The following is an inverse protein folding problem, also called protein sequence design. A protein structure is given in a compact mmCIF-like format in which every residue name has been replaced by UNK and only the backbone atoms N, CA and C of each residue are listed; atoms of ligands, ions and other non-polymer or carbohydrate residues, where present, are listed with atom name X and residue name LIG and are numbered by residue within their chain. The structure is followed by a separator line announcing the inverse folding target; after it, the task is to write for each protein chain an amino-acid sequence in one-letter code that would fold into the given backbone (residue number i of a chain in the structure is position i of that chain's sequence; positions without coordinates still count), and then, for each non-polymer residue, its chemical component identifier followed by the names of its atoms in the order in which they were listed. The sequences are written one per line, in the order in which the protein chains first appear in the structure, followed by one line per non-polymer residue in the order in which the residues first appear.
data_IF_276258599751
#
_entry.id   IF_276258599751
#
_cell.length_a   1.000
_cell.length_b   1.000
_cell.length_c   1.000
_cell.angle_alpha   90.00
_cell.angle_beta   90.00
_cell.angle_gamma   90.00
#
_symmetry.space_group_name_H-M   'P 1'
#
loop_
_entity.id
_entity.type
_entity.pdbx_description
1 polymer ?
#
# COMPACT_ATOMS: atom_id res chain seq x y z
N UNK A 1 44.72 51.96 52.74
CA UNK A 1 45.31 50.93 51.27
C UNK A 1 43.95 50.51 50.99
N UNK A 2 43.40 50.48 50.12
CA UNK A 2 41.82 50.27 49.71
C UNK A 2 42.27 49.59 48.12
N UNK A 3 41.88 48.12 47.66
CA UNK A 3 42.35 47.49 46.73
C UNK A 3 41.05 47.23 46.20
N UNK A 4 40.37 47.18 44.65
CA UNK A 4 39.04 47.01 44.15
C UNK A 4 38.97 45.89 44.10
N UNK A 5 37.98 44.77 43.69
CA UNK A 5 37.32 43.75 43.25
C UNK A 5 36.50 44.26 42.45
N UNK A 6 36.49 44.11 40.92
CA UNK A 6 35.95 44.06 39.47
C UNK A 6 35.33 42.35 39.80
N UNK A 7 33.73 42.26 39.54
CA UNK A 7 33.08 41.46 39.50
C UNK A 7 32.54 40.96 38.10
N UNK A 8 32.83 39.98 37.18
CA UNK A 8 32.35 40.03 36.21
C UNK A 8 31.42 38.66 36.03
N UNK A 9 29.89 39.43 36.11
CA UNK A 9 29.11 38.31 35.98
C UNK A 9 29.24 37.62 34.12
N UNK A 10 29.45 36.41 33.56
CA UNK A 10 28.75 36.17 32.12
C UNK A 10 27.17 35.60 32.29
N UNK A 11 26.74 35.92 31.73
CA UNK A 11 24.95 35.56 32.10
C UNK A 11 24.99 34.53 30.25
N UNK A 12 24.69 33.36 30.74
CA UNK A 12 24.69 32.44 29.10
C UNK A 12 23.05 32.15 29.02
N UNK A 13 23.06 32.89 27.89
CA UNK A 13 21.54 32.91 27.27
C UNK A 13 21.57 31.21 26.46
N UNK A 14 20.62 30.66 26.68
CA UNK A 14 19.76 29.58 26.19
C UNK A 14 19.08 30.13 25.58
N UNK A 15 19.19 29.97 23.56
CA UNK A 15 18.34 29.96 22.92
C UNK A 15 17.73 28.84 22.62
N UNK A 16 16.74 28.49 23.10
CA UNK A 16 15.47 27.54 22.96
C UNK A 16 15.21 27.47 21.49
N UNK A 17 16.09 27.14 20.43
CA UNK A 17 15.31 26.78 18.86
C UNK A 17 14.00 26.34 19.56
N UNK A 18 13.01 27.27 18.81
CA UNK A 18 12.02 26.26 18.90
C UNK A 18 11.34 25.85 17.80
N UNK A 19 11.73 24.75 17.19
CA UNK A 19 11.20 24.11 15.95
C UNK A 19 9.87 24.00 15.50
N UNK A 20 9.66 24.98 14.49
CA UNK A 20 8.18 24.86 14.06
C UNK A 20 7.32 23.57 13.92
N UNK A 21 6.54 23.62 14.37
CA UNK A 21 5.89 22.08 14.21
C UNK A 21 3.98 22.61 13.83
N UNK A 22 3.28 22.37 12.72
CA UNK A 22 2.20 21.91 12.96
C UNK A 22 1.36 21.47 13.83
N UNK A 23 0.63 22.64 13.88
CA UNK A 23 -0.38 22.47 15.23
C UNK A 23 -1.82 21.70 14.62
N UNK A 24 -1.53 19.90 14.53
CA UNK A 24 -2.91 19.18 13.90
C UNK A 24 -3.97 19.23 15.16
N UNK A 25 -4.97 20.14 14.82
CA UNK A 25 -6.29 20.33 15.84
C UNK A 25 -6.53 18.74 16.04
N UNK A 26 -6.80 18.57 17.54
CA UNK A 26 -8.00 17.56 18.12
C UNK A 26 -9.12 17.43 17.94
N UNK A 27 -9.67 17.30 16.84
CA UNK A 27 -11.16 17.89 16.36
C UNK A 27 -11.82 16.63 15.07
N UNK A 28 -12.84 16.38 15.39
CA UNK A 28 -13.62 15.81 13.98
C UNK A 28 -13.44 16.12 12.68
N UNK A 29 -13.60 15.59 11.91
CA UNK A 29 -13.10 16.62 10.56
C UNK A 29 -14.65 17.23 10.26
N UNK A 30 -15.66 16.51 10.59
CA UNK A 30 -17.25 17.79 10.65
C UNK A 30 -16.65 19.19 11.40
N UNK A 31 -16.15 19.02 12.81
CA UNK A 31 -15.81 20.21 13.54
C UNK A 31 -14.83 21.29 12.05
N UNK A 32 -14.00 20.09 11.63
CA UNK A 32 -13.09 20.87 10.94
C UNK A 32 -13.74 21.47 9.25
N UNK A 33 -14.40 21.07 8.89
CA UNK A 33 -15.37 21.53 7.98
C UNK A 33 -15.73 22.72 8.64
N UNK A 34 -17.02 23.11 9.70
CA UNK A 34 -17.54 24.29 10.14
C UNK A 34 -16.42 25.07 10.09
N UNK A 35 -15.41 24.56 10.88
CA UNK A 35 -14.44 25.81 11.23
C UNK A 35 -13.67 26.31 9.88
N UNK A 36 -13.86 25.35 8.97
CA UNK A 36 -13.08 26.09 8.08
C UNK A 36 -13.81 27.11 7.02
N UNK A 37 -14.78 26.50 7.27
CA UNK A 37 -15.75 27.63 6.90
C UNK A 37 -15.69 29.18 7.40
N UNK A 38 -16.00 28.90 8.35
CA UNK A 38 -16.10 30.15 9.66
C UNK A 38 -14.44 30.98 9.61
N UNK A 39 -13.69 30.61 9.32
CA UNK A 39 -12.08 31.33 9.47
C UNK A 39 -11.70 31.38 7.61
N UNK A 40 -12.58 30.90 6.66
CA UNK A 40 -11.66 31.09 5.14
C UNK A 40 -11.08 30.20 5.02
N UNK A 41 -10.90 29.23 5.78
CA UNK A 41 -9.43 28.48 5.62
C UNK A 41 -9.98 27.12 4.77
N UNK A 42 -8.69 26.79 4.33
CA UNK A 42 -8.70 25.32 3.77
C UNK A 42 -8.39 24.39 4.56
N UNK A 43 -8.22 22.84 4.32
CA UNK A 43 -8.36 21.97 5.48
C UNK A 43 -6.81 20.94 4.59
N UNK A 44 -6.20 21.21 5.23
CA UNK A 44 -5.09 19.90 5.51
C UNK A 44 -5.37 18.71 6.24
N UNK A 45 -5.27 17.29 5.92
CA UNK A 45 -5.83 16.19 6.32
C UNK A 45 -4.59 15.24 6.25
N UNK A 46 -3.45 15.24 6.95
CA UNK A 46 -3.09 13.69 7.11
C UNK A 46 -3.52 12.54 7.60
N UNK A 47 -3.48 11.58 6.36
CA UNK A 47 -3.70 10.41 6.69
C UNK A 47 -2.30 9.70 7.22
N UNK A 48 -2.41 9.08 8.10
CA UNK A 48 -1.30 7.91 8.81
C UNK A 48 -1.39 6.47 8.54
N UNK A 49 -0.64 5.98 8.11
CA UNK A 49 -0.69 4.05 8.45
C UNK A 49 -0.96 3.79 9.35
N UNK A 50 -1.57 2.62 9.91
CA UNK A 50 -1.43 1.58 11.59
C UNK A 50 -0.41 0.56 10.90
N UNK A 51 0.06 0.89 9.61
CA UNK A 51 0.89 -0.77 9.22
C UNK A 51 2.23 -0.07 8.68
N UNK A 52 2.59 1.28 8.98
CA UNK A 52 3.88 1.86 8.16
C UNK A 52 4.08 3.04 9.18
N UNK A 53 4.81 2.79 10.35
CA UNK A 53 5.17 3.81 11.50
C UNK A 53 6.13 4.31 10.67
N UNK A 54 7.41 3.98 9.80
CA UNK A 54 8.20 4.84 9.30
C UNK A 54 7.99 5.33 8.30
N UNK A 55 6.67 5.60 7.69
CA UNK A 55 5.97 6.21 6.83
C UNK A 55 5.52 7.72 7.35
N UNK A 56 4.80 7.24 8.64
CA UNK A 56 4.36 8.43 9.67
C UNK A 56 5.17 9.12 10.17
N UNK A 57 6.70 8.50 10.52
CA UNK A 57 8.05 9.48 11.24
C UNK A 57 7.92 10.34 9.94
N UNK A 58 8.25 9.85 8.51
CA UNK A 58 9.22 10.22 8.00
C UNK A 58 8.08 12.05 7.25
N UNK A 59 6.92 11.64 7.48
CA UNK A 59 5.97 12.56 7.24
C UNK A 59 6.13 13.72 8.24
N UNK A 60 5.91 13.12 9.53
CA UNK A 60 6.32 14.24 10.42
C UNK A 60 7.43 14.86 10.87
N UNK A 61 8.68 14.34 10.31
CA UNK A 61 9.83 15.19 9.89
C UNK A 61 9.40 15.90 9.09
N UNK A 62 8.97 15.89 7.49
CA UNK A 62 9.03 16.82 6.62
C UNK A 62 8.18 18.10 6.91
N UNK A 63 7.26 17.75 7.74
CA UNK A 63 6.15 18.82 8.20
C UNK A 63 6.59 19.37 9.43
N UNK A 64 8.05 19.61 10.30
CA UNK A 64 8.61 20.40 11.00
C UNK A 64 9.26 22.20 10.03
N UNK A 65 8.58 22.17 9.31
CA UNK A 65 9.52 23.69 8.63
C UNK A 65 8.68 24.68 9.31
N UNK A 66 9.29 25.61 9.79
CA UNK A 66 8.76 26.87 9.92
C UNK A 66 7.87 27.50 9.27
N UNK A 67 8.22 27.33 7.78
CA UNK A 67 7.79 27.51 6.70
C UNK A 67 6.38 27.47 6.19
N UNK A 68 6.17 26.06 6.79
CA UNK A 68 4.78 24.96 6.46
C UNK A 68 4.36 25.56 7.84
N UNK A 69 4.76 25.57 9.14
CA UNK A 69 3.64 26.25 9.94
C UNK A 69 3.00 27.18 9.94
N UNK A 70 4.12 28.67 9.29
CA UNK A 70 3.77 29.83 9.14
C UNK A 70 2.75 29.89 7.57
N UNK A 71 2.46 28.92 6.83
CA UNK A 71 1.78 28.77 6.03
C UNK A 71 0.42 28.41 6.47
N UNK A 72 0.62 27.19 7.11
CA UNK A 72 -0.84 26.17 7.72
C UNK A 72 -1.57 26.87 8.50
N UNK A 73 -0.79 27.63 9.58
CA UNK A 73 -1.53 28.69 10.57
C UNK A 73 -2.62 29.88 9.92
N UNK A 74 -2.18 30.30 8.81
CA UNK A 74 -2.37 31.53 8.52
C UNK A 74 -3.62 30.64 7.45
N UNK A 75 -3.30 29.58 6.84
CA UNK A 75 -4.32 29.11 5.44
C UNK A 75 -5.09 28.00 5.75
N UNK A 76 -4.54 27.29 6.60
CA UNK A 76 -5.25 25.59 6.78
C UNK A 76 -5.80 25.18 8.16
N UNK A 77 -6.54 24.53 8.81
CA UNK A 77 -7.11 23.56 9.38
C UNK A 77 -6.59 22.31 9.65
N UNK A 78 -5.79 22.27 10.35
CA UNK A 78 -4.67 20.73 10.14
C UNK A 78 -5.24 19.76 11.05
N UNK A 79 -5.55 18.65 10.28
CA UNK A 79 -6.05 17.28 10.58
C UNK A 79 -5.44 16.18 10.61
N UNK A 80 -4.88 15.45 11.75
CA UNK A 80 -4.10 14.54 11.63
C UNK A 80 -5.25 12.83 12.27
N UNK A 81 -5.34 11.97 10.76
CA UNK A 81 -6.16 10.49 11.40
C UNK A 81 -5.61 9.09 10.81
N UNK A 82 -5.69 8.31 11.01
CA UNK A 82 -5.38 6.96 10.43
C UNK A 82 -6.20 6.46 9.34
N UNK A 83 -7.75 6.73 9.65
CA UNK A 83 -8.18 6.68 8.21
C UNK A 83 -8.84 8.13 7.69
N UNK A 84 -9.50 7.72 6.36
CA UNK A 84 -10.45 8.33 5.73
C UNK A 84 -11.15 8.94 6.25
N UNK A 85 -11.64 9.99 6.56
CA UNK A 85 -13.27 10.00 7.19
C UNK A 85 -14.31 9.60 6.05
N UNK A 86 -15.11 9.21 6.35
CA UNK A 86 -16.38 8.32 6.06
C UNK A 86 -16.92 9.13 5.25
N UNK A 87 -17.11 10.29 5.48
CA UNK A 87 -17.64 12.10 4.79
C UNK A 87 -17.01 12.63 3.77
N UNK A 88 -15.77 12.10 3.31
CA UNK A 88 -15.59 12.88 2.31
C UNK A 88 -15.27 11.77 1.29
N UNK A 89 -15.35 10.20 1.54
CA UNK A 89 -16.27 9.41 0.10
C UNK A 89 -17.04 8.23 0.89
N UNK A 90 -18.68 8.75 1.17
CA UNK A 90 -19.87 8.02 0.99
C UNK A 90 -20.22 7.12 0.00
N UNK A 91 -20.70 6.28 0.39
CA UNK A 91 -21.39 5.51 -0.89
C UNK A 91 -21.72 5.67 -2.36
N UNK A 92 -22.16 6.73 -1.90
CA UNK A 92 -22.69 7.59 -3.21
C UNK A 92 -21.58 8.43 -4.28
N UNK A 93 -20.31 8.29 -3.28
CA UNK A 93 -19.02 9.27 -4.04
C UNK A 93 -19.12 8.22 -5.46
N UNK A 94 -18.29 9.77 -6.70
CA UNK A 94 -18.62 8.71 -7.99
C UNK A 94 -16.87 7.79 -7.65
N UNK A 95 -15.98 8.15 -6.90
CA UNK A 95 -14.57 7.77 -6.33
C UNK A 95 -14.80 6.86 -5.44
N UNK A 96 -13.41 6.23 -5.12
CA UNK A 96 -13.00 5.81 -4.22
C UNK A 96 -11.49 6.28 -3.95
N UNK A 97 -11.28 6.00 -2.78
CA UNK A 97 -9.48 6.00 -2.31
C UNK A 97 -9.18 4.12 -2.16
N UNK A 98 -7.54 3.62 -2.09
CA UNK A 98 -6.90 3.10 -1.90
C UNK A 98 -7.45 2.42 -0.66
N UNK A 99 -7.68 1.11 -0.24
CA UNK A 99 -7.56 0.71 1.01
C UNK A 99 -6.56 0.82 1.86
N UNK A 100 -5.43 1.19 1.10
CA UNK A 100 -4.32 1.15 1.98
C UNK A 100 -3.41 2.46 1.80
N UNK A 101 -4.50 3.89 1.33
CA UNK A 101 -4.24 5.07 1.43
C UNK A 101 -3.90 5.63 2.78
N UNK A 102 -2.19 6.09 2.49
CA UNK A 102 -2.05 7.52 3.58
C UNK A 102 -0.78 8.60 2.55
N UNK A 103 -0.72 9.39 3.44
CA UNK A 103 -0.50 10.80 2.50
C UNK A 103 -1.33 11.86 3.42
N UNK A 104 -1.56 13.22 2.16
CA UNK A 104 -1.54 14.45 2.52
C UNK A 104 -3.14 14.76 1.36
N UNK A 105 -4.04 14.78 2.03
CA UNK A 105 -5.07 15.65 1.42
C UNK A 105 -5.35 17.27 1.39
N UNK A 106 -5.73 18.01 0.39
CA UNK A 106 -5.76 19.42 0.72
C UNK A 106 -7.17 19.50 0.16
N UNK A 107 -8.14 19.96 0.69
CA UNK A 107 -9.38 20.27 0.74
C UNK A 107 -9.94 21.78 0.42
N UNK A 108 -11.02 22.31 0.28
CA UNK A 108 -11.40 23.27 0.47
C UNK A 108 -12.65 23.34 1.70
N UNK A 109 -13.12 24.57 1.93
CA UNK A 109 -14.03 24.64 3.61
C UNK A 109 -15.67 23.99 3.16
N UNK A 110 -15.55 23.21 1.76
CA UNK A 110 -17.13 22.64 1.79
C UNK A 110 -16.52 20.72 1.92
N UNK A 111 -15.14 20.19 1.81
CA UNK A 111 -14.60 19.15 1.87
C UNK A 111 -14.54 18.69 0.23
N UNK A 112 -13.97 19.51 -0.83
CA UNK A 112 -13.79 19.15 -2.01
C UNK A 112 -12.34 19.27 -1.94
N UNK A 113 -11.80 17.90 -2.83
CA UNK A 113 -10.39 17.65 -3.03
C UNK A 113 -9.91 18.57 -3.80
N UNK A 114 -9.00 19.27 -3.48
CA UNK A 114 -8.27 20.34 -4.37
C UNK A 114 -6.91 19.71 -4.67
N UNK A 115 -6.62 18.98 -3.57
CA UNK A 115 -4.74 17.94 -3.99
C UNK A 115 -4.53 16.97 -3.22
N UNK A 116 -3.99 16.09 -3.68
CA UNK A 116 -3.49 14.63 -3.33
C UNK A 116 -2.44 14.71 -3.35
N UNK A 117 -1.30 14.36 -2.04
CA UNK A 117 -0.18 14.21 -2.49
C UNK A 117 -0.37 12.39 -1.67
N UNK A 118 0.01 11.81 -2.41
CA UNK A 118 0.20 10.22 -2.19
C UNK A 118 1.20 9.69 -2.01
N UNK A 119 1.94 10.25 -1.10
CA UNK A 119 3.25 9.90 -0.27
C UNK A 119 3.87 10.55 1.09
N UNK A 120 4.32 9.85 1.21
CA UNK A 120 5.03 10.59 2.96
C UNK A 120 6.70 10.95 2.23
N UNK A 121 7.69 11.99 3.05
CA UNK A 121 8.81 12.53 2.74
C UNK A 121 9.37 12.96 3.72
N UNK A 122 10.24 13.00 4.27
CA UNK A 122 11.05 14.07 4.87
C UNK A 122 11.40 15.31 4.26
N UNK A 123 11.28 15.41 3.57
CA UNK A 123 11.49 16.82 2.57
C UNK A 123 10.55 17.66 2.89
N UNK A 124 11.24 18.67 3.39
CA UNK A 124 10.15 20.07 3.80
C UNK A 124 9.26 20.77 2.02
N UNK A 125 10.44 20.58 1.61
CA UNK A 125 10.07 21.55 0.18
C UNK A 125 8.80 20.49 -0.44
N UNK A 126 8.31 19.33 -0.54
CA UNK A 126 7.57 18.46 -1.38
C UNK A 126 6.31 19.10 -1.00
N UNK A 127 6.44 19.38 0.69
CA UNK A 127 5.21 19.62 1.38
C UNK A 127 4.81 21.28 0.94
N UNK A 128 5.22 22.21 0.97
CA UNK A 128 5.26 23.50 0.47
C UNK A 128 5.07 23.87 -0.68
N UNK A 129 5.29 22.99 -2.13
CA UNK A 129 5.11 22.78 -3.05
C UNK A 129 3.97 22.24 -3.07
N UNK A 130 3.27 21.33 -2.28
CA UNK A 130 1.92 20.87 -2.46
C UNK A 130 0.91 21.79 -1.86
N UNK A 131 1.22 22.30 -0.92
CA UNK A 131 0.63 23.84 -0.40
C UNK A 131 0.71 25.16 -1.17
N UNK A 132 1.24 25.64 -1.96
CA UNK A 132 1.39 26.55 -2.50
C UNK A 132 0.49 26.27 -3.88
N UNK A 133 0.71 25.01 -4.74
CA UNK A 133 -0.08 24.61 -5.62
C UNK A 133 -1.78 24.48 -5.27
N UNK A 134 -1.79 23.78 -3.97
CA UNK A 134 -3.48 23.95 -3.10
C UNK A 134 -3.78 25.08 -3.49
N UNK A 135 -2.95 26.22 -2.35
CA UNK A 135 -3.79 27.33 -2.45
C UNK A 135 -3.65 28.36 -3.70
N UNK A 136 -2.79 27.74 -5.06
CA UNK A 136 -2.66 28.56 -5.89
C UNK A 136 -4.69 27.57 -6.89
N UNK A 137 -4.62 26.67 -7.11
CA UNK A 137 -5.86 26.00 -7.55
C UNK A 137 -6.98 26.68 -6.81
N UNK A 138 -7.14 26.79 -5.61
CA UNK A 138 -8.33 27.03 -4.93
C UNK A 138 -8.14 29.22 -5.15
N UNK A 139 -7.36 29.42 -5.87
CA UNK A 139 -7.98 31.06 -5.69
C UNK A 139 -8.46 30.77 -7.42
N UNK A 140 -7.71 29.68 -8.33
CA UNK A 140 -8.44 30.35 -9.40
C UNK A 140 -9.70 29.37 -9.67
N UNK A 141 -10.28 28.89 -8.57
CA UNK A 141 -11.67 28.40 -8.57
C UNK A 141 -11.64 26.99 -9.83
N UNK A 142 -11.42 25.98 -9.51
CA UNK A 142 -11.02 24.72 -10.35
C UNK A 142 -12.52 23.97 -9.92
N UNK A 143 -13.02 23.52 -11.30
CA UNK A 143 -14.08 22.90 -11.13
C UNK A 143 -13.61 22.06 -10.33
N UNK A 144 -14.36 21.10 -9.43
CA UNK A 144 -14.63 20.79 -8.33
C UNK A 144 -14.83 19.05 -8.23
N UNK A 145 -14.82 17.92 -8.29
CA UNK A 145 -15.58 16.60 -8.25
C UNK A 145 -16.69 17.03 -7.68
N UNK A 146 -16.90 17.19 -6.92
CA UNK A 146 -18.64 17.48 -6.20
C UNK A 146 -19.09 18.39 -7.31
N UNK A 147 -18.63 19.32 -7.58
CA UNK A 147 -19.71 20.09 -8.87
C UNK A 147 -19.98 19.16 -9.99
N UNK A 148 -19.07 18.65 -10.69
CA UNK A 148 -19.06 18.28 -12.04
C UNK A 148 -20.06 16.64 -11.77
N UNK A 149 -20.08 16.42 -10.26
CA UNK A 149 -21.08 15.41 -9.91
C UNK A 149 -22.43 15.96 -9.67
N UNK A 150 -22.85 16.75 -9.58
CA UNK A 150 -23.85 17.42 -9.32
C UNK A 150 -24.35 17.89 -10.56
N UNK A 151 -23.80 18.33 -11.38
CA UNK A 151 -23.77 18.49 -12.51
C UNK A 151 -24.16 17.62 -13.83
N UNK A 152 -23.73 16.42 -13.34
CA UNK A 152 -23.60 15.17 -14.26
C UNK A 152 -25.02 14.41 -13.52
N UNK A 153 -24.97 14.33 -12.21
CA UNK A 153 -26.40 14.14 -11.91
C UNK A 153 -28.44 14.65 -11.89
N UNK A 154 -27.84 15.95 -12.06
CA UNK A 154 -28.99 16.85 -12.61
C UNK A 154 -29.37 16.65 -14.16
N UNK A 155 -27.95 16.25 -15.38
CA UNK A 155 -27.96 16.27 -16.68
C UNK A 155 -27.07 15.11 -17.43
N UNK A 156 -27.92 14.18 -17.41
CA UNK A 156 -27.40 12.76 -17.65
C UNK A 156 -26.20 13.01 -19.20
N UNK A 157 -25.81 13.23 -18.95
CA UNK A 157 -24.88 13.34 -20.33
C UNK A 157 -23.31 12.92 -20.83
N UNK A 158 -23.78 12.60 -21.78
CA UNK A 158 -21.52 12.27 -22.03
C UNK A 158 -20.10 13.46 -21.16
N UNK A 159 -20.62 14.31 -21.99
CA UNK A 159 -19.64 15.81 -21.57
C UNK A 159 -19.63 15.87 -20.21
N UNK A 160 -20.51 15.79 -19.28
CA UNK A 160 -20.33 15.90 -17.87
C UNK A 160 -20.00 14.66 -17.23
N UNK A 161 -19.97 13.40 -17.73
CA UNK A 161 -19.68 12.73 -17.18
C UNK A 161 -18.27 12.44 -17.83
N UNK A 162 -18.07 12.32 -18.68
CA UNK A 162 -16.38 12.64 -19.25
C UNK A 162 -15.31 13.76 -18.65
N UNK A 163 -15.76 14.55 -18.38
CA UNK A 163 -15.27 15.54 -17.63
C UNK A 163 -15.48 15.38 -15.71
N UNK A 164 -16.28 14.31 -15.47
CA UNK A 164 -16.17 13.99 -13.65
C UNK A 164 -14.94 12.97 -13.81
N UNK A 165 -15.04 11.89 -14.46
CA UNK A 165 -14.11 11.00 -14.82
C UNK A 165 -13.01 11.28 -15.19
N UNK A 166 -12.26 12.00 -16.03
CA UNK A 166 -11.19 13.16 -16.10
C UNK A 166 -10.48 13.75 -14.71
N UNK A 167 -11.22 14.41 -14.30
CA UNK A 167 -10.94 14.97 -12.38
C UNK A 167 -10.49 14.09 -11.66
N UNK A 168 -11.21 12.87 -11.53
CA UNK A 168 -11.16 11.96 -10.34
C UNK A 168 -9.95 11.17 -11.29
N UNK A 169 -9.62 10.82 -11.96
CA UNK A 169 -8.54 10.19 -12.73
C UNK A 169 -6.97 11.38 -12.95
N UNK A 170 -7.03 12.12 -13.00
CA UNK A 170 -6.26 13.29 -13.11
C UNK A 170 -5.67 13.41 -10.93
N UNK A 171 -6.57 13.02 -10.41
CA UNK A 171 -6.48 12.72 -9.05
C UNK A 171 -5.77 11.91 -8.39
N UNK A 172 -5.37 10.56 -9.66
CA UNK A 172 -5.51 9.44 -9.20
C UNK A 172 -6.31 9.02 -8.36
N UNK A 173 -7.33 9.13 -8.63
CA UNK A 173 -8.25 8.33 -7.68
C UNK A 173 -9.12 7.43 -8.48
N UNK A 174 -9.64 6.31 -7.91
CA UNK A 174 -9.88 5.07 -8.07
C UNK A 174 -11.73 5.35 -8.39
N UNK A 175 -11.98 5.18 -10.05
CA UNK A 175 -12.81 5.77 -10.75
C UNK A 175 -14.01 4.45 -10.16
N UNK A 176 -15.24 4.96 -9.77
CA UNK A 176 -16.08 3.34 -9.50
C UNK A 176 -16.75 2.75 -11.05
N UNK A 177 -16.43 1.06 -10.88
CA UNK A 177 -17.08 0.97 -12.45
C UNK A 177 -18.28 1.19 -12.82
N UNK A 178 -19.33 0.97 -11.76
CA UNK A 178 -21.08 1.80 -12.77
C UNK A 178 -20.87 3.12 -13.20
N UNK A 179 -19.61 3.88 -12.94
CA UNK A 179 -19.53 5.39 -13.88
C UNK A 179 -18.53 4.84 -15.16
N UNK A 180 -18.18 4.33 -15.21
CA UNK A 180 -16.65 4.05 -16.35
C UNK A 180 -17.98 2.62 -17.39
N UNK A 181 -18.55 2.43 -16.81
CA UNK A 181 -19.77 1.60 -17.49
C UNK A 181 -20.52 2.74 -17.94
N UNK A 182 -21.28 3.65 -17.63
CA UNK A 182 -22.40 4.68 -17.99
C UNK A 182 -21.70 5.63 -18.84
N UNK A 183 -20.38 5.74 -18.53
CA UNK A 183 -19.33 6.42 -19.87
C UNK A 183 -19.63 5.98 -21.37
N UNK A 184 -19.21 4.63 -21.21
CA UNK A 184 -19.07 4.13 -22.35
C UNK A 184 -20.58 3.48 -23.03
N UNK A 185 -21.45 3.33 -22.42
CA UNK A 185 -23.02 3.91 -22.33
C UNK A 185 -23.45 5.10 -23.10
N UNK A 186 -23.19 5.77 -22.81
CA UNK A 186 -23.71 7.36 -23.17
C UNK A 186 -22.50 8.04 -24.51
N UNK A 187 -21.39 7.19 -24.95
CA UNK A 187 -20.27 7.68 -25.24
C UNK A 187 -21.17 7.48 -26.78
N UNK A 188 -20.72 8.64 -28.03
CA UNK A 188 -20.80 9.00 -29.09
C UNK A 188 -19.93 7.43 -29.94
N UNK A 189 -20.54 7.32 -31.48
CA UNK A 189 -20.34 6.07 -31.59
C UNK A 189 -18.89 6.15 -32.52
N UNK A 190 -18.70 7.37 -32.74
CA UNK A 190 -16.82 7.41 -33.37
C UNK A 190 -16.28 7.80 -31.98
N UNK A 191 -16.70 7.36 -30.60
CA UNK A 191 -15.89 7.57 -29.39
C UNK A 191 -14.73 6.11 -29.25
N UNK A 192 -15.45 5.22 -29.73
CA UNK A 192 -14.93 3.44 -30.27
C UNK A 192 -13.74 3.26 -31.35
N UNK A 193 -13.00 5.06 -31.58
CA UNK A 193 -12.10 4.97 -32.73
C UNK A 193 -11.39 5.83 -32.33
N UNK A 194 -11.85 6.98 -30.83
CA UNK A 194 -10.82 7.86 -30.07
C UNK A 194 -9.76 6.88 -29.38
N UNK A 195 -8.11 6.92 -30.06
CA UNK A 195 -7.34 6.72 -29.22
C UNK A 195 -7.43 7.32 -27.83
N UNK A 196 -7.18 8.78 -27.12
CA UNK A 196 -7.59 9.47 -26.62
C UNK A 196 -8.91 9.00 -25.29
N UNK A 197 -9.60 8.67 -25.76
CA UNK A 197 -11.01 8.37 -25.46
C UNK A 197 -10.77 6.84 -24.54
N UNK A 198 -10.23 6.19 -25.24
CA UNK A 198 -10.08 4.65 -24.92
C UNK A 198 -8.72 4.53 -24.11
N UNK A 199 -7.84 5.19 -24.25
CA UNK A 199 -7.23 5.56 -23.14
C UNK A 199 -7.47 5.84 -21.80
N UNK A 200 -7.70 6.84 -21.80
CA UNK A 200 -8.53 7.14 -20.37
C UNK A 200 -9.49 6.09 -19.97
N UNK A 201 -10.33 5.62 -20.60
CA UNK A 201 -11.25 4.25 -19.97
C UNK A 201 -10.21 3.18 -19.63
N UNK A 202 -9.12 2.74 -20.35
CA UNK A 202 -7.83 1.75 -20.07
C UNK A 202 -7.60 2.50 -18.60
N UNK A 203 -6.75 3.64 -18.69
CA UNK A 203 -6.09 4.28 -17.36
C UNK A 203 -7.20 4.36 -16.08
N UNK A 204 -8.75 4.20 -16.42
CA UNK A 204 -9.54 4.07 -15.25
C UNK A 204 -9.44 2.34 -14.30
N UNK A 205 -9.39 1.42 -15.61
CA UNK A 205 -8.51 0.04 -14.93
C UNK A 205 -9.88 -0.68 -14.82
N UNK A 206 -10.96 -0.73 -15.76
CA UNK A 206 -12.20 -1.52 -15.72
C UNK A 206 -12.23 -2.63 -15.11
N UNK A 207 -13.16 -3.13 -14.25
CA UNK A 207 -12.93 -4.56 -13.83
C UNK A 207 -13.36 -5.32 -15.15
N UNK A 208 -12.51 -6.48 -14.83
CA UNK A 208 -12.23 -7.82 -16.18
C UNK A 208 -13.73 -7.85 -16.38
N UNK A 209 -13.72 -8.06 -18.09
CA UNK A 209 -15.32 -8.54 -18.65
C UNK A 209 -16.38 -7.48 -18.06
N UNK A 210 -15.88 -6.34 -17.63
CA UNK A 210 -16.99 -5.86 -17.56
C UNK A 210 -17.63 -5.14 -19.14
N UNK A 211 -18.74 -3.88 -18.97
CA UNK A 211 -19.19 -3.00 -20.37
C UNK A 211 -18.11 -2.15 -20.84
N UNK A 212 -17.30 -1.88 -20.18
CA UNK A 212 -16.34 -0.84 -20.63
C UNK A 212 -15.10 -1.89 -20.72
N UNK A 213 -14.62 -2.97 -20.29
CA UNK A 213 -13.33 -3.47 -20.26
C UNK A 213 -13.88 -3.76 -21.88
N UNK A 214 -15.15 -5.12 -22.25
CA UNK A 214 -15.44 -5.29 -23.60
C UNK A 214 -15.36 -3.50 -24.57
N UNK A 215 -15.73 -2.83 -24.14
CA UNK A 215 -16.20 -2.12 -25.11
C UNK A 215 -14.48 -1.53 -25.61
N UNK A 216 -13.83 -1.25 -24.62
CA UNK A 216 -12.51 -0.75 -25.18
C UNK A 216 -11.57 -1.90 -26.18
N UNK A 217 -12.39 -3.71 -25.68
CA UNK A 217 -11.33 -4.35 -26.63
C UNK A 217 -12.00 -4.87 -28.13
N UNK A 218 -13.51 -4.42 -28.46
CA UNK A 218 -14.48 -4.87 -29.28
C UNK A 218 -13.97 -4.37 -30.58
N UNK A 219 -13.15 -2.99 -31.20
CA UNK A 219 -11.80 -3.46 -31.90
C UNK A 219 -10.80 -3.87 -31.63
N UNK A 220 -10.04 -4.92 -32.76
CA UNK A 220 -8.88 -5.46 -31.67
C UNK A 220 -7.41 -4.55 -32.76
N UNK A 221 -7.54 -4.10 -33.42
CA UNK A 221 -6.49 -3.22 -34.35
C UNK A 221 -6.63 -1.79 -33.45
N UNK A 222 -7.43 -1.26 -33.36
CA UNK A 222 -7.91 0.13 -32.78
C UNK A 222 -6.89 -0.26 -31.19
N UNK A 223 -7.58 -0.81 -30.57
CA UNK A 223 -7.04 -1.39 -28.90
C UNK A 223 -5.53 -1.96 -28.94
N UNK A 224 -5.00 -2.56 -29.69
CA UNK A 224 -3.51 -2.76 -29.96
C UNK A 224 -2.78 -1.38 -30.42
N UNK A 225 -3.08 -0.45 -31.16
CA UNK A 225 -2.71 0.66 -31.24
C UNK A 225 -2.49 1.77 -29.88
N UNK A 226 -3.78 1.83 -29.40
CA UNK A 226 -4.19 2.44 -28.03
C UNK A 226 -3.53 1.89 -26.99
N UNK A 227 -3.26 0.70 -27.13
CA UNK A 227 -2.41 -0.20 -25.86
C UNK A 227 -1.19 -0.42 -25.65
N UNK A 228 -0.50 -0.35 -26.91
CA UNK A 228 0.97 -0.82 -27.13
C UNK A 228 1.91 0.61 -27.11
N UNK A 229 0.69 2.02 -27.32
CA UNK A 229 1.33 3.30 -27.52
C UNK A 229 1.08 3.94 -25.88
N UNK A 230 0.86 3.12 -24.62
CA UNK A 230 0.73 3.31 -23.27
C UNK A 230 2.28 2.57 -22.87
N UNK A 231 3.24 2.84 -21.69
CA UNK A 231 4.31 2.70 -21.48
C UNK A 231 4.34 1.35 -20.59
N UNK A 232 4.85 -0.14 -20.69
CA UNK A 232 5.02 -0.75 -20.73
C UNK A 232 4.79 -0.95 -18.91
N UNK A 233 5.60 0.12 -18.16
CA UNK A 233 5.20 0.01 -16.70
C UNK A 233 3.87 0.55 -16.41
N UNK A 234 3.14 1.40 -17.06
CA UNK A 234 1.82 2.03 -16.86
C UNK A 234 0.85 1.10 -17.27
N UNK A 235 0.90 -0.17 -18.18
CA UNK A 235 -0.15 -0.66 -18.55
C UNK A 235 -0.18 -2.12 -17.58
N UNK A 236 1.31 -2.66 -17.04
CA UNK A 236 1.45 -3.45 -16.24
C UNK A 236 0.52 -2.78 -14.86
N UNK A 237 0.61 -1.84 -14.24
CA UNK A 237 -0.37 -0.82 -13.48
C UNK A 237 -1.46 -1.40 -13.80
N UNK A 238 -1.95 -0.61 -14.87
CA UNK A 238 -3.53 -0.92 -15.30
C UNK A 238 -3.79 -2.31 -15.53
N UNK A 239 -3.15 -3.16 -15.46
CA UNK A 239 -3.50 -4.80 -15.65
C UNK A 239 -3.83 -4.98 -14.46
N UNK A 240 -2.81 -4.77 -13.35
CA UNK A 240 -2.54 -5.08 -11.71
C UNK A 240 -3.89 -4.40 -10.68
N UNK A 241 -4.25 -3.08 -11.43
CA UNK A 241 -5.14 -2.42 -10.79
C UNK A 241 -6.51 -2.97 -11.09
N UNK A 242 -6.52 -3.72 -12.19
CA UNK A 242 -7.62 -4.24 -12.77
C UNK A 242 -8.06 -5.55 -12.26
N UNK A 243 -7.10 -6.14 -12.11
CA UNK A 243 -7.24 -7.57 -11.50
C UNK A 243 -7.76 -7.43 -9.89
N UNK A 244 -6.91 -6.38 -8.95
CA UNK A 244 -7.10 -6.50 -7.61
C UNK A 244 -8.88 -6.04 -7.64
N UNK A 245 -8.98 -4.88 -8.37
CA UNK A 245 -10.61 -4.57 -8.18
C UNK A 245 -11.39 -5.64 -8.28
N UNK A 246 -11.21 -6.91 -9.33
CA UNK A 246 -12.50 -7.48 -9.70
C UNK A 246 -12.46 -8.63 -9.01
N UNK A 247 -10.78 -9.06 -7.91
CA UNK A 247 -10.64 -10.26 -7.47
C UNK A 247 -11.51 -9.57 -6.33
N UNK A 248 -11.55 -8.13 -5.73
CA UNK A 248 -12.06 -8.05 -4.60
C UNK A 248 -13.66 -7.90 -4.48
N UNK A 249 -14.22 -7.47 -5.86
CA UNK A 249 -15.48 -7.83 -5.99
C UNK A 249 -15.70 -9.09 -6.14
N UNK A 250 -15.02 -10.13 -7.19
CA UNK A 250 -15.38 -11.06 -6.66
C UNK A 250 -15.40 -12.13 -5.21
N UNK A 251 -14.52 -11.29 -4.68
CA UNK A 251 -14.69 -11.74 -3.02
C UNK A 251 -16.02 -11.47 -2.25
N UNK A 252 -15.86 -10.47 -2.16
CA UNK A 252 -17.03 -9.65 -1.45
C UNK A 252 -18.45 -9.75 -1.92
N UNK A 253 -18.47 -10.42 -3.30
CA UNK A 253 -19.63 -11.42 -3.67
C UNK A 253 -19.59 -12.86 -3.41
N UNK A 254 -18.44 -13.37 -3.25
CA UNK A 254 -18.04 -14.76 -2.78
C UNK A 254 -18.61 -15.10 -4.53
N UNK A 255 -18.14 -14.80 -5.43
CA UNK A 255 -18.24 -15.37 -6.51
C UNK A 255 -17.04 -15.90 -7.56
N UNK A 256 -17.17 -17.59 -6.89
CA UNK A 256 -15.93 -18.14 -7.58
C UNK A 256 -15.79 -18.52 -9.38
N UNK A 257 -16.88 -18.25 -9.86
CA UNK A 257 -17.03 -18.23 -10.98
C UNK A 257 -16.48 -16.94 -11.85
N UNK A 258 -16.51 -15.77 -11.25
CA UNK A 258 -16.12 -14.69 -11.55
C UNK A 258 -14.43 -14.20 -11.23
N UNK A 259 -13.92 -14.95 -9.91
CA UNK A 259 -12.95 -14.82 -9.72
C UNK A 259 -11.87 -15.90 -10.37
N UNK A 260 -12.30 -17.33 -11.16
CA UNK A 260 -11.64 -17.61 -12.14
C UNK A 260 -11.66 -17.01 -13.63
N UNK A 261 -12.37 -16.46 -13.97
CA UNK A 261 -12.27 -15.21 -14.83
C UNK A 261 -11.08 -14.01 -14.83
N UNK A 262 -10.72 -13.91 -13.62
CA UNK A 262 -9.69 -12.71 -13.07
C UNK A 262 -8.87 -13.66 -13.24
N UNK A 263 -8.39 -14.55 -13.17
CA UNK A 263 -7.19 -15.43 -12.71
C UNK A 263 -6.90 -16.23 -14.53
N UNK A 264 -7.78 -16.25 -15.10
CA UNK A 264 -8.04 -16.64 -16.84
C UNK A 264 -7.46 -15.60 -17.35
N UNK A 265 -7.64 -13.83 -16.85
CA UNK A 265 -7.16 -12.49 -17.47
C UNK A 265 -5.64 -12.73 -16.79
N UNK A 266 -5.85 -13.17 -15.73
CA UNK A 266 -3.78 -12.44 -15.33
C UNK A 266 -3.10 -13.72 -15.96
N UNK A 267 -3.49 -14.84 -16.19
CA UNK A 267 -2.80 -15.72 -17.32
C UNK A 267 -2.38 -15.39 -18.43
N UNK A 268 -3.39 -14.92 -19.13
CA UNK A 268 -3.39 -14.56 -20.50
C UNK A 268 -2.63 -13.44 -20.61
N UNK A 269 -2.45 -12.43 -19.63
CA UNK A 269 -1.73 -10.92 -20.03
C UNK A 269 -0.12 -11.25 -19.56
N UNK A 270 0.22 -12.49 -19.28
CA UNK A 270 1.98 -12.53 -19.08
C UNK A 270 2.44 -13.67 -20.09
N UNK A 271 3.57 -13.08 -20.65
CA UNK A 271 4.34 -13.51 -22.09
C UNK A 271 4.94 -15.00 -21.39
N UNK A 272 5.22 -14.69 -20.07
CA UNK A 272 5.74 -16.04 -19.94
C UNK A 272 4.65 -17.05 -18.96
N UNK A 273 4.28 -18.75 -19.79
CA UNK A 273 3.58 -18.96 -19.51
C UNK A 273 3.26 -19.61 -17.99
N UNK A 274 4.67 -19.81 -17.29
CA UNK A 274 4.65 -20.18 -16.56
C UNK A 274 4.03 -19.13 -15.26
N UNK A 275 4.80 -17.92 -15.68
CA UNK A 275 4.38 -16.91 -14.84
C UNK A 275 3.04 -16.32 -14.32
N UNK A 276 2.16 -16.70 -15.28
CA UNK A 276 0.64 -16.62 -15.95
C UNK A 276 -0.02 -17.53 -15.34
N UNK A 277 0.27 -18.89 -14.99
CA UNK A 277 0.32 -20.14 -14.37
C UNK A 277 0.30 -19.57 -12.60
N UNK A 278 1.16 -18.92 -12.25
CA UNK A 278 1.41 -18.65 -10.66
C UNK A 278 0.88 -17.50 -10.68
N UNK A 279 0.65 -16.21 -11.08
CA UNK A 279 -0.17 -15.19 -11.20
C UNK A 279 -2.02 -15.87 -11.11
N UNK A 280 -2.28 -16.79 -11.73
CA UNK A 280 -3.54 -17.13 -12.04
C UNK A 280 -3.99 -17.90 -10.31
N UNK A 281 -3.08 -18.74 -10.41
CA UNK A 281 -3.16 -19.91 -9.11
C UNK A 281 -3.06 -18.92 -7.61
N UNK A 282 -2.24 -17.79 -7.89
CA UNK A 282 -1.99 -16.70 -6.57
C UNK A 282 -3.53 -16.25 -6.50
N UNK A 283 -3.58 -16.16 -7.60
CA UNK A 283 -5.07 -14.73 -6.94
C UNK A 283 -6.44 -15.58 -6.98
N UNK A 284 -6.46 -17.35 -7.30
CA UNK A 284 -7.33 -18.16 -6.62
C UNK A 284 -7.25 -18.39 -4.85
N UNK A 285 -5.71 -18.49 -4.68
CA UNK A 285 -5.39 -18.86 -2.96
C UNK A 285 -5.85 -17.77 -2.54
N UNK A 286 -5.64 -16.60 -2.80
CA UNK A 286 -6.03 -15.15 -2.39
C UNK A 286 -7.39 -15.30 -2.30
N UNK A 287 -8.33 -15.44 -2.90
CA UNK A 287 -10.02 -15.97 -3.23
C UNK A 287 -10.26 -16.68 -2.05
N UNK A 288 -9.54 -17.80 -2.04
CA UNK A 288 -10.30 -18.95 -1.30
C UNK A 288 -9.55 -18.63 0.42
N UNK A 289 -8.74 -17.93 0.44
CA UNK A 289 -8.37 -17.32 1.76
C UNK A 289 -9.43 -16.36 2.17
N UNK A 290 -9.78 -15.49 1.60
CA UNK A 290 -10.73 -14.28 2.20
C UNK A 290 -11.79 -14.70 2.08
N UNK A 291 -12.30 -15.76 1.30
CA UNK A 291 -13.69 -16.11 1.66
C UNK A 291 -13.92 -17.35 2.71
N UNK A 292 -12.78 -17.27 3.17
CA UNK A 292 -12.57 -18.33 4.26
C UNK A 292 -12.97 -20.24 3.58
N UNK A 293 -12.79 -19.94 2.36
CA UNK A 293 -13.31 -21.38 1.89
C UNK A 293 -11.79 -22.15 2.37
N UNK A 294 -11.67 -22.77 3.70
CA UNK A 294 -10.79 -23.58 4.38
C UNK A 294 -10.28 -24.76 3.20
N UNK A 295 -11.30 -25.49 2.83
CA UNK A 295 -10.97 -27.09 2.12
C UNK A 295 -10.34 -26.72 0.81
N UNK A 296 -10.47 -25.61 0.01
CA UNK A 296 -10.18 -25.24 -1.33
C UNK A 296 -8.71 -24.49 -0.97
N UNK A 297 -8.73 -23.72 -0.10
CA UNK A 297 -7.56 -23.15 0.18
C UNK A 297 -6.58 -24.10 0.44
N UNK A 298 -6.57 -24.82 1.22
CA UNK A 298 -5.71 -26.23 1.67
C UNK A 298 -5.09 -26.64 0.21
N UNK A 299 -6.61 -27.39 -0.53
CA UNK A 299 -5.78 -27.98 -1.29
C UNK A 299 -5.12 -27.48 -2.60
N UNK A 300 -5.25 -26.04 -2.87
CA UNK A 300 -5.03 -24.90 -3.84
C UNK A 300 -3.36 -24.49 -3.33
N UNK A 301 -2.97 -24.37 -1.49
CA UNK A 301 -2.47 -23.79 -1.38
C UNK A 301 -0.76 -25.39 -1.75
N UNK A 302 -1.15 -26.37 -1.31
CA UNK A 302 -0.81 -27.45 -1.43
C UNK A 302 -0.11 -27.62 -2.57
N UNK A 303 -0.61 -27.65 -3.52
CA UNK A 303 -0.42 -27.54 -5.34
C UNK A 303 1.12 -26.37 -5.80
N UNK A 304 0.32 -25.03 -4.98
CA UNK A 304 1.11 -23.56 -4.84
C UNK A 304 2.28 -23.50 -4.71
N UNK A 305 2.25 -23.88 -3.56
CA UNK A 305 3.80 -23.97 -2.69
C UNK A 305 4.53 -24.92 -3.65
N UNK A 306 4.03 -25.85 -3.58
CA UNK A 306 4.99 -27.28 -3.71
C UNK A 306 5.86 -27.24 -5.21
N UNK A 307 5.13 -26.18 -6.39
CA UNK A 307 5.01 -26.25 -7.87
C UNK A 307 6.19 -24.90 -7.79
N UNK A 308 5.88 -23.77 -6.62
CA UNK A 308 6.30 -22.58 -7.46
C UNK A 308 7.46 -22.24 -6.08
N UNK A 309 7.64 -22.14 -4.90
CA UNK A 309 8.39 -22.07 -3.79
C UNK A 309 9.47 -23.53 -3.20
N UNK A 310 8.76 -24.51 -3.33
CA UNK A 310 9.64 -25.84 -2.64
C UNK A 310 11.02 -26.17 -4.06
N UNK A 311 10.87 -26.31 -5.65
CA UNK A 311 11.12 -26.50 -6.25
C UNK A 311 12.50 -25.38 -6.11
N UNK A 312 12.72 -24.61 -5.77
CA UNK A 312 13.72 -23.57 -5.52
C UNK A 312 14.66 -23.50 -4.52
N UNK A 313 16.06 -23.57 -5.07
CA UNK A 313 17.23 -23.82 -4.45
C UNK A 313 17.81 -22.57 -3.77
N UNK A 314 18.01 -22.99 -2.60
CA UNK A 314 17.96 -21.74 -1.75
C UNK A 314 19.78 -20.55 -1.89
N UNK A 315 20.71 -21.59 -1.92
CA UNK A 315 21.87 -21.63 -2.06
C UNK A 315 21.76 -20.27 -3.64
N UNK A 316 21.25 -20.79 -4.83
CA UNK A 316 21.11 -20.48 -5.51
C UNK A 316 21.18 -19.17 -5.36
N UNK A 317 19.26 -18.48 -4.94
CA UNK A 317 19.43 -17.55 -5.02
C UNK A 317 19.87 -16.56 -3.79
N UNK A 318 20.33 -17.05 -2.76
CA UNK A 318 21.24 -16.50 -1.99
C UNK A 318 22.72 -16.21 -2.84
N UNK A 319 23.13 -16.37 -3.88
CA UNK A 319 24.10 -16.68 -4.48
C UNK A 319 24.03 -14.89 -5.61
N UNK A 320 22.54 -15.32 -6.34
CA UNK A 320 22.05 -14.14 -6.55
C UNK A 320 21.99 -12.88 -6.20
N UNK A 321 21.05 -12.98 -4.86
CA UNK A 321 21.56 -11.41 -3.67
C UNK A 321 22.35 -11.18 -3.20
N UNK A 322 23.50 -11.87 -2.86
CA UNK A 322 25.33 -11.97 -2.78
C UNK A 322 25.58 -10.93 -3.82
N UNK A 323 25.41 -11.23 -5.32
CA UNK A 323 26.04 -10.53 -6.56
C UNK A 323 25.11 -8.92 -6.70
N UNK A 324 23.94 -9.71 -6.50
CA UNK A 324 23.21 -8.04 -6.62
C UNK A 324 23.69 -7.14 -5.69
N UNK A 325 23.89 -7.52 -4.31
CA UNK A 325 24.58 -6.60 -3.69
C UNK A 325 25.77 -6.38 -3.67
N UNK A 326 26.90 -6.84 -3.85
CA UNK A 326 27.76 -6.88 -4.73
C UNK A 326 27.87 -5.62 -6.01
N UNK A 327 27.27 -5.81 -6.42
CA UNK A 327 26.46 -4.61 -7.90
C UNK A 327 26.17 -3.43 -7.20
N UNK A 328 25.30 -3.53 -6.45
CA UNK A 328 25.17 -2.37 -5.63
C UNK A 328 26.00 -1.38 -5.02
N UNK A 329 26.81 -1.83 -4.19
CA UNK A 329 28.27 -1.68 -3.31
C UNK A 329 29.00 -1.20 -4.38
N UNK A 330 29.22 -1.54 -5.79
CA UNK A 330 30.16 -1.06 -6.38
C UNK A 330 29.47 0.16 -7.21
N UNK A 331 28.64 0.33 -7.48
CA UNK A 331 27.84 1.42 -8.02
C UNK A 331 28.01 3.00 -7.12
N UNK A 332 27.61 2.27 -5.68
CA UNK A 332 28.04 3.22 -4.34
C UNK A 332 29.14 3.68 -4.61
N UNK A 333 30.18 2.94 -4.05
CA UNK A 333 31.81 3.46 -4.47
C UNK A 333 32.42 3.99 -5.75
N UNK A 334 31.27 3.04 -6.78
CA UNK A 334 31.90 4.63 -7.89
C UNK A 334 31.24 6.36 -8.23
N UNK A 335 30.60 6.54 -7.67
CA UNK A 335 29.73 7.71 -7.01
C UNK A 335 30.46 8.11 -6.36
N UNK A 336 31.19 7.86 -5.07
CA UNK A 336 31.69 8.61 -4.06
C UNK A 336 33.19 9.27 -4.70
N UNK A 337 33.78 8.55 -5.83
CA UNK A 337 35.03 9.16 -6.26
C UNK A 337 34.64 9.96 -7.31
N UNK A 338 34.31 10.62 -7.87
CA UNK A 338 33.91 12.16 -8.66
C UNK A 338 33.44 13.49 -7.54
N UNK A 339 32.98 12.79 -6.77
CA UNK A 339 33.13 15.06 -6.53
C UNK A 339 31.92 15.37 -6.64
N UNK A 340 30.73 14.43 -7.50
CA UNK A 340 29.77 14.90 -7.13
C UNK A 340 28.65 14.90 -5.76
N UNK A 341 27.84 15.92 -5.83
CA UNK A 341 26.98 15.94 -4.49
C UNK A 341 25.79 14.87 -4.29
N UNK A 342 26.07 13.74 -3.26
CA UNK A 342 25.46 12.51 -2.83
C UNK A 342 24.12 12.92 -3.38
N UNK A 343 23.54 12.98 -4.29
CA UNK A 343 21.98 12.32 -4.53
C UNK A 343 21.72 11.13 -3.98
N UNK A 344 21.63 10.66 -2.57
CA UNK A 344 21.66 9.43 -1.95
C UNK A 344 20.50 8.87 -2.50
N UNK A 345 20.00 8.46 -3.69
CA UNK A 345 19.57 7.57 -4.28
C UNK A 345 19.50 6.49 -3.28
N UNK A 346 18.78 6.11 -2.86
CA UNK A 346 18.11 5.38 -1.14
C UNK A 346 17.93 3.75 -2.34
N UNK A 347 19.03 2.72 -2.95
CA UNK A 347 18.60 1.86 -3.43
C UNK A 347 17.96 0.85 -2.67
N UNK A 348 16.61 0.71 -2.68
CA UNK A 348 16.08 -0.81 -1.84
C UNK A 348 16.22 -1.46 -2.61
N UNK A 349 17.80 -2.54 -1.45
CA UNK A 349 17.95 -3.72 -1.67
C UNK A 349 17.27 -4.54 -1.41
N UNK A 350 15.94 -5.30 -2.19
CA UNK A 350 14.95 -6.23 -1.80
C UNK A 350 15.49 -7.76 -1.82
N UNK A 351 16.24 -8.50 -1.43
CA UNK A 351 16.67 -9.98 -1.05
C UNK A 351 15.40 -10.81 -1.86
N UNK A 352 15.80 -11.26 -3.12
CA UNK A 352 14.75 -12.54 -3.60
C UNK A 352 14.61 -13.52 -2.05
N UNK A 353 15.29 -14.04 -1.75
CA UNK A 353 15.67 -14.70 -0.66
C UNK A 353 14.73 -14.24 0.30
N UNK A 354 14.59 -13.53 1.00
CA UNK A 354 13.90 -12.63 1.39
C UNK A 354 12.24 -12.89 1.26
N UNK A 355 12.10 -12.97 -0.20
CA UNK A 355 10.75 -12.98 -0.57
C UNK A 355 10.11 -14.67 -0.53
N UNK A 356 10.82 -15.46 -1.19
CA UNK A 356 10.50 -16.77 -0.73
C UNK A 356 10.69 -17.28 0.19
N UNK A 357 11.39 -16.89 1.46
CA UNK A 357 11.14 -17.49 2.95
C UNK A 357 10.03 -16.90 3.27
N UNK A 358 9.58 -15.64 3.20
CA UNK A 358 8.26 -14.49 3.29
C UNK A 358 7.31 -15.66 2.96
N UNK A 359 6.96 -15.97 1.89
CA UNK A 359 5.75 -16.71 1.01
C UNK A 359 5.83 -17.74 1.51
N UNK A 360 6.64 -18.80 1.92
CA UNK A 360 6.88 -19.97 2.39
C UNK A 360 6.16 -19.97 3.53
N UNK A 361 6.58 -19.29 4.81
CA UNK A 361 5.56 -19.00 5.77
C UNK A 361 4.68 -18.44 5.76
N UNK A 362 4.12 -17.70 5.11
CA UNK A 362 2.82 -17.48 4.74
C UNK A 362 2.02 -18.92 4.52
N UNK A 363 2.25 -20.08 3.37
CA UNK A 363 1.95 -20.67 3.22
C UNK A 363 1.51 -21.95 4.79
N UNK A 364 2.69 -21.71 4.76
CA UNK A 364 3.45 -22.62 5.90
C UNK A 364 1.86 -22.54 7.29
N UNK A 365 1.93 -20.74 7.90
CA UNK A 365 1.13 -19.81 8.57
C UNK A 365 -0.56 -20.49 8.25
N UNK A 366 -0.64 -20.36 6.75
CA UNK A 366 -1.85 -20.45 7.11
C UNK A 366 -2.93 -21.88 7.31
N UNK A 367 -1.60 -23.17 6.42
CA UNK A 367 -2.01 -24.78 6.80
C UNK A 367 -1.82 -25.03 8.25
N UNK A 368 -1.39 -24.30 8.94
CA UNK A 368 -1.37 -24.30 10.43
C UNK A 368 -2.56 -24.06 11.42
N UNK A 369 -3.02 -22.93 10.57
CA UNK A 369 -4.15 -22.29 11.27
C UNK A 369 -5.43 -22.76 10.87
N UNK A 370 -5.74 -23.45 9.36
CA UNK A 370 -6.70 -24.27 8.63
C UNK A 370 -6.73 -25.87 9.13
N UNK A 371 -5.77 -26.29 9.40
CA UNK A 371 -5.63 -27.57 9.62
C UNK A 371 -5.47 -28.15 10.83
N UNK A 372 -5.58 -29.41 11.52
CA UNK A 372 -5.64 -30.43 12.55
C UNK A 372 -4.99 -31.79 11.55
N UNK A 373 -4.92 -31.73 10.60
CA UNK A 373 -4.62 -33.05 9.77
C UNK A 373 -2.41 -33.15 10.00
N UNK A 374 -2.74 -34.09 10.35
CA UNK A 374 -1.19 -34.70 11.00
C UNK A 374 -0.16 -34.43 10.03
N UNK A 375 -0.71 -34.92 8.07
CA UNK A 375 -0.03 -35.09 7.57
C UNK A 375 0.43 -33.27 6.81
N UNK A 376 -0.95 -32.65 6.40
CA UNK A 376 -0.71 -31.24 6.13
C UNK A 376 -0.20 -30.35 7.13
N UNK A 377 0.01 -30.70 8.25
CA UNK A 377 0.76 -30.14 9.18
C UNK A 377 2.31 -30.46 8.87
N UNK A 378 2.25 -31.85 8.65
CA UNK A 378 4.10 -32.03 8.32
C UNK A 378 4.64 -31.42 6.93
N UNK A 379 3.88 -31.20 6.24
CA UNK A 379 4.03 -30.48 4.91
C UNK A 379 4.54 -28.99 5.15
N UNK A 380 3.46 -28.23 6.00
CA UNK A 380 3.53 -27.09 6.43
C UNK A 380 5.00 -26.71 6.97
N UNK A 381 5.22 -27.76 8.01
CA UNK A 381 6.40 -27.62 8.46
C UNK A 381 7.48 -28.28 7.79
N UNK A 382 7.82 -28.59 6.53
CA UNK A 382 8.60 -28.54 5.41
C UNK A 382 8.99 -27.02 5.00
N UNK A 383 7.58 -26.42 4.43
CA UNK A 383 7.71 -25.40 4.22
C UNK A 383 8.13 -24.18 4.98
N UNK A 384 7.77 -24.37 6.44
CA UNK A 384 8.25 -23.28 6.91
C UNK A 384 9.90 -23.27 7.56
N UNK A 385 10.28 -24.89 7.68
CA UNK A 385 11.74 -25.10 7.56
C UNK A 385 12.41 -24.71 6.41
N UNK A 386 11.56 -24.70 5.55
CA UNK A 386 12.63 -24.05 4.09
C UNK A 386 12.59 -22.77 3.98
N UNK A 387 11.69 -22.00 4.38
CA UNK A 387 11.39 -20.95 4.98
C UNK A 387 12.56 -19.78 5.69
N UNK A 388 12.92 -20.63 6.66
CA UNK A 388 14.01 -20.36 7.46
C UNK A 388 15.81 -20.79 6.46
N UNK A 389 15.43 -21.62 6.04
CA UNK A 389 16.81 -21.68 5.08
C UNK A 389 16.97 -20.31 4.49
N UNK A 390 15.97 -19.86 3.46
CA UNK A 390 15.89 -19.14 2.80
C UNK A 390 16.09 -17.40 3.48
N UNK A 391 15.22 -17.16 4.44
CA UNK A 391 15.33 -15.65 5.16
C UNK A 391 14.90 -16.01 6.84
N UNK A 392 16.14 -15.42 7.47
CA UNK A 392 16.12 -15.81 8.46
C UNK A 392 15.32 -14.23 9.60
N UNK A 393 13.81 -14.47 9.85
CA UNK A 393 13.34 -13.43 10.42
C UNK A 393 12.43 -13.93 11.53
N UNK A 394 12.11 -13.27 12.27
CA UNK A 394 11.17 -13.50 13.58
C UNK A 394 9.91 -14.39 13.05
N UNK A 395 9.13 -13.90 12.31
CA UNK A 395 7.67 -14.14 11.97
C UNK A 395 8.26 -15.48 11.66
N UNK A 396 9.23 -16.12 11.00
CA UNK A 396 9.27 -17.67 10.73
C UNK A 396 9.89 -18.54 11.57
N UNK A 397 10.62 -17.80 12.50
CA UNK A 397 10.65 -18.53 13.76
C UNK A 397 9.68 -19.13 14.48
N UNK A 398 8.51 -18.14 14.43
CA UNK A 398 7.55 -18.42 14.94
C UNK A 398 6.61 -19.30 14.61
N UNK A 399 6.22 -19.65 13.50
CA UNK A 399 5.45 -20.22 12.57
C UNK A 399 6.12 -21.45 12.46
N UNK A 400 7.46 -22.15 12.31
CA UNK A 400 8.21 -23.15 12.42
C UNK A 400 7.94 -23.37 13.99
N UNK A 401 8.12 -22.90 14.76
CA UNK A 401 8.21 -23.28 16.63
C UNK A 401 6.78 -23.64 16.49
N UNK A 402 5.75 -23.49 16.48
CA UNK A 402 4.45 -23.18 16.71
C UNK A 402 3.95 -24.84 15.80
N UNK A 403 4.46 -24.79 14.31
CA UNK A 403 4.12 -25.99 13.73
C UNK A 403 5.17 -27.53 14.43
N UNK A 404 6.29 -26.92 14.99
CA UNK A 404 7.16 -28.43 15.73
C UNK A 404 6.48 -28.23 16.97
N UNK A 405 5.54 -27.47 17.87
CA UNK A 405 4.93 -27.74 19.10
C UNK A 405 3.49 -28.89 18.73
N UNK A 406 2.66 -27.90 17.50
CA UNK A 406 1.40 -28.93 16.98
C UNK A 406 1.49 -30.58 17.18
N UNK A 407 2.48 -30.39 16.25
CA UNK A 407 3.62 -31.51 15.74
C UNK A 407 4.04 -33.02 16.83
N UNK A 408 4.08 -32.08 18.78
CA UNK A 408 4.54 -32.63 19.26
C UNK A 408 5.87 -32.61 19.97
N UNK A 409 7.25 -31.98 19.07
CA UNK A 409 7.89 -32.01 18.95
C UNK A 409 8.31 -30.48 19.76
N UNK A 410 7.90 -30.39 21.33
CA UNK A 410 7.76 -29.82 22.35
C UNK A 410 9.35 -28.80 22.23
N UNK A 411 9.96 -29.69 22.96
CA UNK A 411 11.32 -29.29 23.01
C UNK A 411 12.22 -28.30 21.88
N UNK A 412 12.41 -28.75 20.60
CA UNK A 412 12.31 -28.46 19.64
C UNK A 412 11.47 -27.17 19.64
N UNK A 413 10.73 -26.90 19.16
CA UNK A 413 9.60 -25.83 19.44
C UNK A 413 9.91 -24.63 20.52
N UNK A 414 10.04 -25.05 21.45
CA UNK A 414 10.11 -23.81 22.75
C UNK A 414 12.22 -23.42 22.47
N UNK A 415 12.87 -24.15 21.77
CA UNK A 415 14.14 -23.50 21.42
C UNK A 415 13.80 -22.41 20.35
N UNK A 416 13.08 -22.96 18.96
CA UNK A 416 12.67 -21.67 18.23
C UNK A 416 11.98 -20.63 18.09
N UNK A 417 10.70 -20.97 19.38
CA UNK A 417 10.24 -19.58 19.72
C UNK A 417 11.58 -18.94 20.52
N UNK A 418 11.93 -19.14 21.47
CA UNK A 418 12.75 -18.26 22.22
C UNK A 418 13.68 -17.27 21.22
N UNK A 419 14.64 -17.94 20.09
CA UNK A 419 15.00 -17.50 18.75
C UNK A 419 13.82 -16.32 17.90
N UNK A 420 12.92 -16.88 17.98
CA UNK A 420 11.76 -15.86 17.68
C UNK A 420 12.07 -14.25 18.29
N UNK A 421 11.68 -14.59 19.70
CA UNK A 421 11.76 -13.51 20.88
C UNK A 421 12.92 -12.74 20.80
N UNK A 422 14.40 -13.77 20.70
CA UNK A 422 15.72 -12.65 20.67
C UNK A 422 16.03 -12.12 19.26
N UNK A 423 15.27 -12.63 18.17
CA UNK A 423 15.82 -12.00 16.43
C UNK A 423 14.82 -10.36 16.97
N UNK A 424 12.86 -11.33 17.07
CA UNK A 424 12.31 -9.53 16.93
C UNK A 424 12.98 -8.31 17.89
N UNK A 425 13.29 -8.66 19.28
CA UNK A 425 14.11 -7.89 20.29
C UNK A 425 15.60 -7.35 19.66
N UNK A 426 16.22 -7.87 18.67
CA UNK A 426 17.16 -7.04 17.49
C UNK A 426 17.08 -6.20 16.80
N UNK A 427 15.53 -6.89 15.94
CA UNK A 427 14.44 -6.04 15.35
C UNK A 427 13.55 -4.99 15.50
N UNK A 428 13.57 -4.50 16.86
CA UNK A 428 13.33 -3.70 17.52
C UNK A 428 11.83 -3.77 17.47
N UNK A 429 11.25 -4.54 17.40
CA UNK A 429 9.61 -5.05 17.13
C UNK A 429 9.05 -5.32 18.66
N UNK A 430 9.19 -4.49 19.23
CA UNK A 430 8.95 -4.89 21.14
C UNK A 430 7.74 -5.42 20.90
N UNK A 431 6.56 -5.06 20.28
CA UNK A 431 4.84 -5.39 20.53
C UNK A 431 4.88 -7.29 20.01
N UNK A 432 5.73 -7.51 18.95
CA UNK A 432 6.07 -8.92 18.12
C UNK A 432 6.56 -9.55 18.71
N UNK A 433 8.02 -9.09 19.78
CA UNK A 433 8.61 -9.66 20.89
C UNK A 433 7.91 -9.78 22.27
N UNK A 434 6.68 -9.54 22.50
CA UNK A 434 5.69 -9.54 23.62
C UNK A 434 4.86 -10.75 23.34
N UNK A 435 4.13 -10.62 22.65
CA UNK A 435 3.46 -11.96 22.10
C UNK A 435 4.15 -13.28 21.38
N UNK A 436 5.26 -12.94 20.93
CA UNK A 436 6.63 -14.76 21.09
C UNK A 436 6.65 -15.15 23.06
N UNK A 437 7.16 -13.97 23.69
CA UNK A 437 7.44 -14.20 24.73
C UNK A 437 6.14 -15.07 25.43
N UNK A 438 4.80 -14.41 24.78
CA UNK A 438 3.89 -15.36 26.34
C UNK A 438 3.52 -16.28 25.34
N UNK A 439 3.63 -16.88 23.69
CA UNK A 439 3.74 -17.70 23.10
C UNK A 439 4.69 -19.08 23.89
N UNK A 440 5.97 -18.63 24.33
CA UNK A 440 6.90 -19.20 24.60
C UNK A 440 6.39 -19.65 26.21
N UNK A 441 6.22 -18.52 26.87
CA UNK A 441 5.59 -19.24 28.09
C UNK A 441 4.53 -20.34 28.22
N UNK A 442 3.51 -20.20 27.64
CA UNK A 442 2.53 -21.39 26.94
C UNK A 442 2.66 -22.51 26.65
N UNK A 443 4.00 -22.57 25.97
CA UNK A 443 4.93 -23.90 25.48
C UNK A 443 5.66 -24.26 26.51
N UNK A 444 5.93 -23.96 27.73
CA UNK A 444 6.58 -23.83 28.85
C UNK A 444 5.27 -24.32 30.01
N UNK A 445 4.72 -24.11 29.59
CA UNK A 445 2.94 -24.66 30.58
C UNK A 445 2.58 -25.95 30.17
N UNK A 446 3.08 -26.52 28.52
CA UNK A 446 2.48 -27.51 27.86
C UNK A 446 1.23 -27.42 27.50
N UNK A 447 0.57 -26.15 28.06
CA UNK A 447 -0.70 -25.92 26.97
C UNK A 447 -1.29 -26.18 26.19
N UNK A 448 -2.34 -26.96 25.92
CA UNK A 448 -2.42 -27.29 24.43
C UNK A 448 -3.01 -25.98 23.45
N UNK A 449 -3.50 -24.87 23.92
CA UNK A 449 -3.74 -23.81 22.92
C UNK A 449 -2.54 -22.56 22.95
N UNK A 450 -1.54 -22.74 22.62
CA UNK A 450 -0.93 -21.42 22.62
C UNK A 450 -1.22 -20.24 21.61
N UNK A 451 -2.27 -19.86 21.21
CA UNK A 451 -2.55 -18.90 20.28
C UNK A 451 -2.74 -17.71 20.96
N UNK A 452 -2.46 -16.42 21.11
CA UNK A 452 -2.92 -15.14 21.44
C UNK A 452 -3.61 -14.43 20.91
N UNK A 453 -4.45 -14.49 19.96
CA UNK A 453 -5.37 -13.67 19.04
C UNK A 453 -6.59 -14.71 18.88
#
# INVERSE_FOLDING_TARGET
MRLRYLLTATLLLIISTSFGQIEFKKISYTQALHLAKVEKKLILLQIESDNCLQCNEVAAQGLQSKTIQLLTDEKFICLKTNKIPDELYNGNSPFSFSDSFFGTLFLNEEGSILNIMKLTTSQSSTYEDAIANTINVNKHQGVSIKYLDSIYRQNNNFVNLLNLVRIINNFALEVKQPLIDSLVELAPQDSAKSISFLSLIAECAPDVYSQSYIYIRNDYPVFNEMWYNIPLKTRIQINDRAIAKSLSKAIKEKNIDYAKKVAFFSKSINTNTNEGEKNANKNLLDYFYSVKDTIQYKNAAIAFYNKYFMSINVDSIKRLDNKKKENLDMIAKRNTTKGAPMELRSYTFLPEAEYYGKQLNRGAWNLYMFSSNKSELQLALKWAQNAVAFYQDPDIFDTYARLLYKIGKKETAMKWEAKAVESAGLANRNKTKSEYSDVLKRMALNEENINTY
#
